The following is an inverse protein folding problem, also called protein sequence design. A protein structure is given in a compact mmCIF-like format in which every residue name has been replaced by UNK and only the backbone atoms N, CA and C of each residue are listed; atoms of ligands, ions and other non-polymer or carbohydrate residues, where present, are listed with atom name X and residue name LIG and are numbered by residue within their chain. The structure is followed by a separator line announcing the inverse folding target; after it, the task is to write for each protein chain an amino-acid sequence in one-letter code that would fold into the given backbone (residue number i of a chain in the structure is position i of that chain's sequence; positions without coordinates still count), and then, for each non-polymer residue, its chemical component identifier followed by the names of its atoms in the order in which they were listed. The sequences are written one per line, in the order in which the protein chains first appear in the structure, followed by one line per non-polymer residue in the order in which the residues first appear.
data_IF_464494835395
#
_entry.id   IF_464494835395
#
_cell.length_a   1.000
_cell.length_b   1.000
_cell.length_c   1.000
_cell.angle_alpha   90.00
_cell.angle_beta   90.00
_cell.angle_gamma   90.00
#
_symmetry.space_group_name_H-M   'P 1'
#
loop_
_entity.id
_entity.type
_entity.pdbx_description
1 polymer ?
#
# COMPACT_ATOMS: atom_id res chain seq x y z
N UNK A 1 25.21 -7.92 -12.49
CA UNK A 1 26.76 -8.04 -13.25
C UNK A 1 27.51 -9.29 -13.34
N UNK A 2 27.35 -10.53 -12.68
CA UNK A 2 27.59 -11.54 -13.12
C UNK A 2 26.94 -12.54 -14.14
N UNK A 3 25.41 -12.26 -14.64
CA UNK A 3 24.84 -12.49 -15.85
C UNK A 3 25.36 -12.02 -17.45
N UNK A 4 25.82 -10.36 -16.57
CA UNK A 4 26.47 -9.85 -18.42
C UNK A 4 27.39 -10.58 -18.64
N UNK A 5 28.83 -10.14 -17.87
CA UNK A 5 30.12 -10.53 -18.05
C UNK A 5 30.71 -11.79 -16.62
N UNK A 6 30.31 -12.98 -17.20
CA UNK A 6 30.67 -14.02 -16.42
C UNK A 6 32.23 -14.11 -16.05
N UNK A 7 32.73 -13.78 -17.25
CA UNK A 7 33.84 -13.97 -16.94
C UNK A 7 35.17 -13.23 -16.01
N UNK A 8 34.62 -11.86 -15.52
CA UNK A 8 34.84 -10.81 -15.33
C UNK A 8 34.76 -10.88 -13.98
N UNK A 9 33.22 -10.85 -13.19
CA UNK A 9 32.61 -11.20 -12.80
C UNK A 9 32.62 -12.00 -11.74
N UNK A 10 32.66 -13.02 -11.54
CA UNK A 10 32.39 -14.57 -10.76
C UNK A 10 33.36 -14.69 -9.40
N UNK A 11 34.66 -13.74 -9.50
CA UNK A 11 35.08 -13.84 -8.14
C UNK A 11 35.14 -12.41 -7.45
N UNK A 12 35.15 -11.43 -8.46
CA UNK A 12 35.05 -10.31 -8.02
C UNK A 12 32.89 -10.02 -6.92
N UNK A 13 32.32 -10.99 -7.09
CA UNK A 13 30.96 -10.29 -6.54
C UNK A 13 31.03 -10.51 -5.24
N UNK A 14 32.12 -10.99 -4.31
CA UNK A 14 31.89 -10.63 -2.99
C UNK A 14 32.69 -9.89 -2.60
N UNK A 15 33.44 -8.77 -3.16
CA UNK A 15 34.36 -7.71 -2.77
C UNK A 15 33.36 -6.56 -3.16
N UNK A 16 32.51 -6.67 -4.32
CA UNK A 16 31.89 -5.83 -5.05
C UNK A 16 30.35 -5.33 -4.17
N UNK A 17 30.08 -6.63 -3.49
CA UNK A 17 28.46 -7.13 -2.48
C UNK A 17 29.38 -6.10 -1.24
N UNK A 18 30.18 -6.33 -0.92
CA UNK A 18 30.99 -5.58 0.20
C UNK A 18 31.40 -4.01 0.51
N UNK A 19 31.44 -3.09 -1.06
CA UNK A 19 31.61 -1.91 -1.43
C UNK A 19 30.26 -1.66 -1.09
N UNK A 20 29.25 -2.59 -1.75
CA UNK A 20 27.93 -1.92 -2.01
C UNK A 20 27.11 -2.28 -0.66
N UNK A 21 27.09 -3.20 -0.17
CA UNK A 21 26.67 -3.25 1.57
C UNK A 21 26.77 -2.20 2.67
N UNK A 22 27.64 -1.12 2.52
CA UNK A 22 27.83 -0.02 3.55
C UNK A 22 27.16 1.04 3.14
N UNK A 23 25.70 0.93 3.72
CA UNK A 23 24.72 1.99 3.62
C UNK A 23 25.05 3.29 4.11
N UNK A 24 25.17 4.59 3.50
CA UNK A 24 25.75 5.75 3.87
C UNK A 24 24.83 6.18 5.55
N UNK A 25 25.31 5.36 6.46
CA UNK A 25 25.40 5.92 7.65
C UNK A 25 26.04 7.45 7.81
N UNK A 26 25.69 8.21 8.67
CA UNK A 26 26.15 10.27 8.43
C UNK A 26 27.80 10.20 9.25
N UNK A 27 27.90 8.88 9.54
CA UNK A 27 29.65 9.22 9.90
C UNK A 27 30.55 8.47 9.31
N UNK A 28 30.16 7.59 7.79
CA UNK A 28 31.59 7.64 6.95
C UNK A 28 31.27 8.05 5.99
N UNK A 29 30.89 9.17 5.07
CA UNK A 29 31.00 10.18 4.57
C UNK A 29 32.15 10.17 3.31
N UNK A 30 33.30 10.16 3.88
CA UNK A 30 34.56 10.44 3.05
C UNK A 30 34.94 9.35 1.99
N UNK A 31 35.55 8.28 3.18
CA UNK A 31 35.17 6.96 2.69
C UNK A 31 34.33 6.36 1.82
N UNK A 32 33.22 6.29 1.89
CA UNK A 32 32.37 5.81 1.12
C UNK A 32 32.43 6.90 -0.58
N UNK A 33 32.57 7.68 -0.03
CA UNK A 33 32.34 8.68 -1.69
C UNK A 33 33.79 8.02 -2.63
N UNK A 34 34.67 7.84 -1.75
CA UNK A 34 35.83 7.23 -2.47
C UNK A 34 35.89 5.87 -2.85
N UNK A 35 34.74 4.49 -2.29
CA UNK A 35 34.71 3.82 -2.81
C UNK A 35 33.47 3.76 -4.09
N UNK A 36 32.72 4.81 -3.82
CA UNK A 36 31.81 4.76 -4.71
C UNK A 36 32.34 5.55 -6.05
N UNK A 37 33.11 5.91 -5.48
CA UNK A 37 33.55 6.92 -7.12
C UNK A 37 34.74 5.70 -8.07
N UNK A 38 35.48 4.95 -7.40
CA UNK A 38 36.13 4.14 -7.83
C UNK A 38 35.99 2.64 -8.49
N UNK A 39 34.36 2.43 -7.77
CA UNK A 39 33.20 1.78 -8.18
C UNK A 39 32.66 1.88 -9.28
N UNK A 40 32.30 3.55 -9.78
CA UNK A 40 31.91 3.85 -10.60
C UNK A 40 32.58 4.10 -11.78
N UNK A 41 34.13 4.55 -11.37
CA UNK A 41 35.26 3.92 -12.80
C UNK A 41 35.25 3.01 -13.33
N UNK A 42 34.82 1.79 -12.40
CA UNK A 42 35.32 0.61 -12.60
C UNK A 42 34.01 0.04 -14.01
N UNK A 43 32.89 0.38 -13.45
CA UNK A 43 31.08 0.21 -14.11
C UNK A 43 31.10 0.89 -14.80
N UNK A 44 32.00 2.17 -15.49
CA UNK A 44 31.93 2.96 -16.29
C UNK A 44 31.95 2.46 -17.99
N UNK A 45 33.08 1.19 -18.49
CA UNK A 45 32.72 0.64 -19.87
C UNK A 45 32.16 0.03 -19.86
N UNK A 46 31.00 -0.95 -19.21
CA UNK A 46 30.13 -1.79 -19.05
C UNK A 46 29.03 -0.91 -18.92
N UNK A 47 28.56 0.10 -18.27
CA UNK A 47 27.29 1.23 -18.31
C UNK A 47 26.94 1.99 -19.32
N UNK A 48 26.79 2.10 -20.37
CA UNK A 48 26.23 3.44 -20.99
C UNK A 48 25.10 4.21 -20.28
N UNK A 49 25.14 4.98 -20.00
CA UNK A 49 23.84 6.29 -19.32
C UNK A 49 24.00 7.31 -19.87
N UNK A 50 22.97 7.84 -21.08
CA UNK A 50 22.77 9.04 -21.57
C UNK A 50 21.38 9.47 -20.83
N UNK A 51 21.90 10.45 -20.53
CA UNK A 51 20.44 11.46 -19.80
C UNK A 51 19.74 12.36 -20.84
N UNK A 52 18.52 12.58 -20.41
CA UNK A 52 17.81 13.13 -21.05
C UNK A 52 17.62 14.21 -21.71
N UNK A 53 18.48 15.34 -21.27
CA UNK A 53 19.14 16.77 -21.76
C UNK A 53 19.89 16.71 -22.38
N UNK A 54 20.65 15.18 -23.04
CA UNK A 54 22.00 15.42 -23.86
C UNK A 54 21.13 15.17 -25.43
N UNK A 55 19.92 14.19 -25.02
CA UNK A 55 19.14 13.22 -26.28
C UNK A 55 18.31 14.22 -26.21
N UNK A 56 17.16 14.90 -25.90
CA UNK A 56 16.23 15.99 -26.25
C UNK A 56 16.54 17.22 -26.03
N UNK A 57 16.97 17.82 -27.22
CA UNK A 57 17.58 19.31 -26.80
C UNK A 57 16.14 20.53 -27.46
N UNK A 58 15.03 19.72 -27.99
CA UNK A 58 13.97 20.33 -28.42
C UNK A 58 12.75 20.74 -27.26
N UNK A 59 13.12 19.72 -26.67
CA UNK A 59 12.06 19.59 -25.60
C UNK A 59 12.28 20.42 -24.39
N UNK A 60 11.36 21.78 -23.87
CA UNK A 60 11.58 22.47 -22.80
C UNK A 60 11.49 21.77 -21.41
N UNK A 61 12.69 22.35 -20.62
CA UNK A 61 12.80 21.74 -19.53
C UNK A 61 11.38 21.59 -18.03
N UNK A 62 11.83 20.49 -17.95
CA UNK A 62 10.89 19.67 -16.75
C UNK A 62 10.98 20.96 -15.71
N UNK A 63 9.97 21.49 -14.73
CA UNK A 63 9.89 21.85 -14.29
C UNK A 63 8.85 21.44 -13.31
N UNK A 64 9.25 21.21 -11.78
CA UNK A 64 8.64 20.39 -10.72
C UNK A 64 7.87 21.59 -9.47
N UNK A 65 7.17 21.08 -9.32
CA UNK A 65 6.57 22.15 -8.19
C UNK A 65 6.06 21.28 -7.21
N UNK A 66 6.57 21.20 -5.65
CA UNK A 66 5.88 20.47 -4.81
C UNK A 66 4.65 21.38 -3.54
N UNK A 67 3.51 20.89 -3.98
CA UNK A 67 2.12 21.95 -3.09
C UNK A 67 1.72 21.21 -1.93
N UNK A 68 1.97 21.48 -1.12
CA UNK A 68 1.48 21.11 0.23
C UNK A 68 -0.02 21.32 0.58
N UNK A 69 -0.92 20.36 0.59
CA UNK A 69 -2.46 20.12 0.73
C UNK A 69 -2.49 19.70 2.44
N UNK A 70 -3.64 20.75 2.83
CA UNK A 70 -4.44 20.62 4.47
C UNK A 70 -5.15 19.05 4.39
N UNK A 71 -5.29 18.48 5.40
CA UNK A 71 -6.27 17.47 5.68
C UNK A 71 -7.42 17.70 5.73
N UNK A 72 -8.46 17.20 5.15
CA UNK A 72 -10.10 17.73 5.77
C UNK A 72 -10.50 16.91 7.13
N UNK A 73 -11.25 17.83 8.08
CA UNK A 73 -11.39 16.82 9.17
C UNK A 73 -11.86 15.27 9.20
N UNK A 74 -12.11 14.87 8.45
CA UNK A 74 -12.87 13.66 8.11
C UNK A 74 -11.85 12.57 7.20
N UNK A 75 -11.06 13.06 6.95
CA UNK A 75 -9.44 12.61 6.31
C UNK A 75 -8.58 12.31 7.91
N UNK A 76 -8.55 13.53 8.62
CA UNK A 76 -8.09 13.52 9.83
C UNK A 76 -8.25 12.52 10.98
N UNK A 77 -9.40 12.37 11.11
CA UNK A 77 -10.27 11.42 11.51
C UNK A 77 -9.79 9.75 11.27
N UNK A 78 -10.28 9.70 10.01
CA UNK A 78 -9.41 8.36 9.18
C UNK A 78 -8.24 7.98 9.73
N UNK A 79 -7.31 9.33 9.01
CA UNK A 79 -6.18 8.99 9.15
C UNK A 79 -5.13 8.75 10.58
N UNK A 80 -5.98 9.22 11.57
CA UNK A 80 -5.30 9.26 13.08
C UNK A 80 -6.19 7.74 13.86
N UNK A 81 -7.15 7.60 13.25
CA UNK A 81 -7.01 6.10 13.66
C UNK A 81 -6.69 5.13 12.94
N UNK A 82 -6.17 4.84 11.63
CA UNK A 82 -5.67 4.08 10.92
C UNK A 82 -3.48 4.25 11.81
N UNK A 83 -3.09 5.51 12.19
CA UNK A 83 -2.04 5.57 12.91
C UNK A 83 -2.55 4.81 14.13
N UNK A 84 -3.52 5.07 15.30
CA UNK A 84 -3.41 4.37 16.43
C UNK A 84 -3.53 3.10 16.48
N UNK A 85 -4.52 2.42 15.46
CA UNK A 85 -4.43 0.94 15.20
C UNK A 85 -2.71 0.44 14.88
N UNK A 86 -1.69 1.42 14.11
CA UNK A 86 -0.46 0.97 13.65
C UNK A 86 0.16 1.02 14.90
N UNK A 87 0.12 2.16 16.09
CA UNK A 87 1.26 2.29 17.24
C UNK A 87 0.57 0.66 18.26
N UNK A 88 -0.64 0.52 18.33
CA UNK A 88 -1.47 -0.48 18.90
C UNK A 88 -0.44 -1.82 18.89
N UNK A 89 -0.70 -2.22 17.41
CA UNK A 89 -0.13 -3.32 16.72
C UNK A 89 1.31 -3.34 16.74
N UNK A 90 2.18 -2.61 16.89
CA UNK A 90 3.90 -2.63 16.94
C UNK A 90 3.85 -2.41 18.62
N UNK A 91 3.42 -1.57 19.57
CA UNK A 91 3.71 -2.01 21.17
C UNK A 91 3.06 -3.38 21.11
N UNK A 92 1.94 -4.19 20.80
CA UNK A 92 1.98 -5.49 20.94
C UNK A 92 2.65 -6.33 20.43
N UNK A 93 3.62 -6.30 19.60
CA UNK A 93 5.09 -7.02 19.16
C UNK A 93 5.72 -7.21 20.40
N UNK A 94 6.40 -8.22 20.78
CA UNK A 94 7.23 -8.69 21.58
C UNK A 94 8.43 -7.84 21.44
N UNK A 95 8.88 -7.13 22.10
CA UNK A 95 10.36 -6.03 22.12
C UNK A 95 11.56 -7.37 21.72
N UNK A 96 11.34 -8.18 22.15
CA UNK A 96 12.41 -9.12 21.78
C UNK A 96 12.77 -9.24 20.36
N UNK A 97 14.04 -9.10 19.42
CA UNK A 97 14.49 -8.85 18.64
C UNK A 97 14.46 -10.33 17.76
N UNK A 98 14.62 -11.31 18.29
CA UNK A 98 14.61 -12.42 17.65
C UNK A 98 13.02 -13.24 17.66
N UNK A 99 12.25 -12.69 18.63
CA UNK A 99 10.75 -13.22 18.36
C UNK A 99 9.98 -12.11 16.94
N UNK A 100 10.56 -10.78 16.59
CA UNK A 100 10.40 -9.92 15.61
C UNK A 100 10.89 -10.58 14.43
N UNK A 101 11.99 -11.18 14.58
CA UNK A 101 12.60 -11.61 13.39
C UNK A 101 11.66 -12.97 12.86
N UNK A 102 11.31 -13.93 13.42
CA UNK A 102 10.47 -15.08 13.21
C UNK A 102 8.89 -14.46 12.73
N UNK A 103 8.47 -13.23 13.44
CA UNK A 103 7.34 -12.88 12.85
C UNK A 103 7.28 -12.24 11.37
N UNK A 104 8.14 -11.55 11.09
CA UNK A 104 8.61 -10.89 9.68
C UNK A 104 9.03 -11.83 8.86
N UNK A 105 9.70 -13.06 9.02
CA UNK A 105 10.17 -13.85 8.37
C UNK A 105 8.97 -14.66 7.51
N UNK A 106 8.43 -14.31 6.68
CA UNK A 106 7.45 -14.97 5.89
C UNK A 106 7.79 -16.13 5.18
N UNK A 107 7.46 -17.70 5.47
CA UNK A 107 7.85 -18.45 5.08
C UNK A 107 7.51 -18.96 3.46
N UNK A 108 8.07 -17.77 2.48
CA UNK A 108 7.72 -17.66 0.85
C UNK A 108 9.47 -17.68 0.07
N UNK A 109 10.11 -18.34 0.85
CA UNK A 109 11.46 -18.50 0.39
C UNK A 109 11.79 -20.17 -0.05
N UNK A 110 10.65 -20.96 0.18
CA UNK A 110 10.53 -22.56 -0.18
C UNK A 110 10.83 -22.80 -1.53
N UNK A 111 12.28 -22.94 -2.03
CA UNK A 111 12.09 -23.37 -3.32
C UNK A 111 12.71 -24.89 -3.25
N UNK A 112 10.97 -25.55 -3.65
CA UNK A 112 10.92 -26.71 -3.81
C UNK A 112 12.00 -27.43 -4.98
N UNK A 113 12.77 -28.15 -3.79
CA UNK A 113 13.32 -29.18 -4.27
C UNK A 113 12.82 -30.54 -3.70
N UNK A 114 12.10 -31.22 -4.45
CA UNK A 114 11.73 -32.46 -3.94
C UNK A 114 12.38 -33.84 -4.05
N UNK A 115 12.73 -34.64 -2.85
CA UNK A 115 12.59 -35.26 -2.79
C UNK A 115 12.43 -35.73 -1.14
N UNK A 116 11.87 -37.10 -0.67
CA UNK A 116 11.80 -37.45 0.49
C UNK A 116 10.44 -37.63 1.18
N UNK A 117 9.98 -38.98 1.19
CA UNK A 117 9.20 -39.44 2.04
C UNK A 117 9.16 -39.49 3.58
N UNK A 118 8.31 -39.31 4.46
CA UNK A 118 8.13 -39.39 5.71
C UNK A 118 7.42 -38.60 6.44
N UNK A 119 6.14 -39.72 6.84
CA UNK A 119 5.27 -39.47 8.20
C UNK A 119 5.50 -38.61 9.41
N UNK A 120 4.80 -37.73 9.81
CA UNK A 120 4.74 -37.69 11.52
C UNK A 120 3.97 -36.93 11.81
N UNK A 121 3.06 -37.20 12.68
CA UNK A 121 1.87 -37.09 13.66
C UNK A 121 1.55 -35.51 13.72
N UNK A 122 0.39 -35.33 13.58
CA UNK A 122 -0.68 -33.99 14.37
C UNK A 122 -0.53 -34.02 15.71
N UNK A 123 -0.14 -32.70 16.14
CA UNK A 123 -0.62 -32.07 17.67
C UNK A 123 -1.32 -30.87 17.11
N UNK A 124 -2.72 -31.15 17.75
CA UNK A 124 -4.24 -30.25 17.63
C UNK A 124 -3.36 -29.23 19.01
N UNK A 125 -3.56 -27.56 19.01
CA UNK A 125 -3.60 -27.02 20.05
C UNK A 125 -4.65 -25.92 19.64
N UNK A 126 -5.62 -25.35 21.37
CA UNK A 126 -7.11 -25.22 21.57
C UNK A 126 -7.10 -23.84 20.52
N UNK A 127 -8.58 -23.81 20.36
CA UNK A 127 -8.83 -22.71 19.37
C UNK A 127 -9.66 -21.73 20.70
N UNK A 128 -8.84 -20.98 21.05
CA UNK A 128 -9.97 -19.68 22.45
C UNK A 128 -10.15 -18.53 21.33
N UNK A 129 -11.04 -18.37 21.18
CA UNK A 129 -11.86 -16.92 20.75
C UNK A 129 -11.68 -15.81 20.73
N UNK A 130 -10.58 -15.25 19.70
CA UNK A 130 -10.50 -13.68 19.49
C UNK A 130 -11.76 -13.58 18.49
N UNK A 131 -12.51 -12.30 18.49
CA UNK A 131 -12.50 -12.17 17.73
C UNK A 131 -12.84 -11.12 16.89
N UNK A 132 -12.67 -11.43 15.10
CA UNK A 132 -12.13 -11.17 14.39
C UNK A 132 -11.51 -9.91 14.01
N UNK A 133 -10.01 -10.29 13.97
CA UNK A 133 -9.06 -8.67 13.74
C UNK A 133 -8.03 -9.54 12.49
N UNK A 134 -8.22 -9.74 12.30
CA UNK A 134 -7.48 -10.91 10.52
C UNK A 134 -6.75 -9.96 9.86
N UNK A 135 -6.32 -8.51 10.08
CA UNK A 135 -6.03 -7.42 9.36
C UNK A 135 -4.85 -6.91 9.77
N UNK A 136 -4.18 -7.31 11.07
CA UNK A 136 -2.47 -6.43 11.48
C UNK A 136 -1.46 -6.95 10.94
N UNK A 137 -1.62 -7.49 9.80
CA UNK A 137 -0.37 -6.99 8.95
C UNK A 137 0.40 -6.25 8.84
N UNK A 138 1.53 -5.74 9.11
CA UNK A 138 1.93 -3.96 9.12
C UNK A 138 2.41 -3.81 7.80
N UNK A 139 1.58 -4.58 6.77
CA UNK A 139 2.52 -4.23 5.47
C UNK A 139 1.21 -3.61 4.64
N UNK A 140 -0.23 -3.53 5.42
CA UNK A 140 -1.33 -2.83 5.01
C UNK A 140 -1.27 -1.45 5.15
N UNK A 141 -0.94 -1.55 6.61
CA UNK A 141 -0.81 -0.14 7.36
C UNK A 141 -0.11 1.13 5.97
N UNK A 142 0.70 1.39 6.18
CA UNK A 142 1.30 2.46 4.48
C UNK A 142 0.33 2.11 3.58
N UNK A 143 -0.30 1.08 3.32
CA UNK A 143 -1.43 1.50 1.68
C UNK A 143 -2.69 1.85 2.56
N UNK A 144 -3.09 1.61 3.82
CA UNK A 144 -4.47 2.71 4.47
C UNK A 144 -4.24 4.16 4.30
N UNK A 145 -2.80 4.68 5.17
CA UNK A 145 -2.89 5.66 5.46
C UNK A 145 -1.95 6.70 3.95
N UNK A 146 -1.86 5.95 2.83
CA UNK A 146 -1.90 6.68 1.71
C UNK A 146 -3.16 6.78 0.90
N UNK A 147 -4.17 6.07 1.11
CA UNK A 147 -5.71 6.02 0.85
C UNK A 147 -6.01 7.39 1.62
N UNK A 148 -5.75 7.29 2.71
CA UNK A 148 -5.98 8.32 4.19
C UNK A 148 -5.95 10.14 3.85
N UNK A 149 -4.75 9.85 3.30
CA UNK A 149 -3.88 11.06 2.51
C UNK A 149 -4.53 11.44 0.82
N UNK A 150 -5.32 10.88 0.67
CA UNK A 150 -5.82 10.80 -0.96
C UNK A 150 -7.65 11.37 -0.42
N UNK A 151 -8.16 10.39 -0.08
CA UNK A 151 -9.73 10.76 0.14
C UNK A 151 -10.23 9.84 1.03
N UNK A 152 -11.64 10.42 1.68
CA UNK A 152 -12.19 10.00 2.37
C UNK A 152 -12.85 8.62 1.69
N UNK A 153 -13.72 9.20 0.67
CA UNK A 153 -14.74 8.06 0.10
C UNK A 153 -13.81 6.70 -0.37
N UNK A 154 -11.98 6.91 -0.32
CA UNK A 154 -11.75 5.03 -0.10
C UNK A 154 -11.80 4.58 0.89
N UNK A 155 -12.38 5.16 2.22
CA UNK A 155 -12.89 3.98 2.85
C UNK A 155 -14.74 3.81 3.28
N UNK A 156 -14.95 2.99 3.90
CA UNK A 156 -16.36 3.01 4.63
C UNK A 156 -16.56 4.23 5.70
N UNK A 157 -17.39 5.15 5.60
CA UNK A 157 -17.60 5.97 6.59
C UNK A 157 -18.89 6.41 6.59
N UNK A 158 -19.19 6.96 4.99
CA UNK A 158 -20.69 7.69 5.13
C UNK A 158 -21.37 6.52 5.20
N UNK A 159 -21.25 5.87 3.88
CA UNK A 159 -22.28 4.44 3.98
C UNK A 159 -22.07 3.36 5.14
N UNK A 160 -23.09 3.43 6.69
CA UNK A 160 -23.12 2.41 7.84
C UNK A 160 -23.82 1.52 7.31
N UNK A 161 -23.18 0.51 8.50
CA UNK A 161 -23.60 -0.62 8.12
C UNK A 161 -25.51 -0.71 8.31
N UNK A 162 -25.90 0.26 9.25
CA UNK A 162 -27.52 0.52 9.16
C UNK A 162 -27.73 0.80 7.76
N UNK A 163 -26.91 1.59 6.90
CA UNK A 163 -27.78 2.11 5.03
C UNK A 163 -27.08 0.77 4.39
N UNK A 164 -26.60 0.21 4.79
CA UNK A 164 -25.86 -0.95 3.89
C UNK A 164 -27.22 -2.11 3.77
N UNK A 165 -27.63 -2.57 5.03
CA UNK A 165 -29.08 -3.27 5.15
C UNK A 165 -30.12 -2.71 4.58
N UNK A 166 -30.01 -1.35 4.69
CA UNK A 166 -31.36 -0.84 3.89
C UNK A 166 -31.08 -0.97 2.48
N UNK A 167 -29.97 -0.80 1.90
CA UNK A 167 -29.93 -0.27 0.37
C UNK A 167 -29.83 -2.12 -0.14
N UNK A 168 -29.08 -3.15 0.84
CA UNK A 168 -29.36 -4.55 0.31
C UNK A 168 -31.03 -5.06 0.53
N UNK A 169 -32.07 -4.50 1.23
CA UNK A 169 -33.23 -4.73 0.90
C UNK A 169 -33.61 -4.37 -0.16
N UNK A 170 -33.43 -2.64 -0.18
CA UNK A 170 -34.06 -2.42 -1.96
C UNK A 170 -32.81 -2.87 -3.26
N UNK A 171 -32.01 -3.55 -3.08
CA UNK A 171 -31.04 -4.06 -4.33
C UNK A 171 -32.02 -5.39 -4.59
N UNK A 172 -32.79 -6.46 -3.47
CA UNK A 172 -33.44 -7.22 -4.25
C UNK A 172 -34.81 -7.17 -5.12
N UNK A 173 -35.21 -5.60 -5.01
CA UNK A 173 -36.51 -5.42 -6.40
C UNK A 173 -35.99 -5.78 -7.57
N UNK A 174 -34.55 -5.32 -7.52
CA UNK A 174 -33.70 -5.50 -9.47
C UNK A 174 -33.84 -6.44 -9.49
N UNK A 175 -33.53 -6.77 -11.18
CA UNK A 175 -34.02 -8.05 -11.55
C UNK A 175 -32.96 -8.79 -11.64
N UNK A 176 -31.42 -8.20 -11.58
CA UNK A 176 -30.03 -8.77 -11.68
C UNK A 176 -29.68 -9.30 -9.83
N UNK A 177 -30.54 -9.02 -8.94
CA UNK A 177 -30.40 -9.27 -7.50
C UNK A 177 -31.45 -10.47 -7.22
N UNK A 178 -33.06 -10.60 -7.82
CA UNK A 178 -33.61 -11.26 -7.64
C UNK A 178 -33.39 -12.80 -7.05
N UNK A 179 -32.78 -13.59 -7.57
CA UNK A 179 -32.24 -14.90 -7.20
C UNK A 179 -31.21 -14.74 -5.91
N UNK A 180 -30.75 -13.81 -5.77
CA UNK A 180 -29.62 -13.68 -4.85
C UNK A 180 -29.95 -13.53 -3.30
N UNK A 181 -29.88 -13.82 -2.31
CA UNK A 181 -29.68 -13.93 -0.68
C UNK A 181 -29.45 -12.46 -0.54
N UNK A 182 -29.94 -12.42 0.63
CA UNK A 182 -30.15 -10.84 1.24
C UNK A 182 -28.83 -10.78 1.94
N UNK A 183 -28.28 -12.45 2.60
CA UNK A 183 -27.16 -12.34 3.64
C UNK A 183 -25.86 -11.98 2.98
N UNK A 184 -25.53 -12.55 1.49
CA UNK A 184 -24.40 -12.63 0.33
C UNK A 184 -24.47 -10.79 0.01
N UNK A 185 -25.94 -10.76 -0.12
CA UNK A 185 -25.60 -9.36 -0.40
C UNK A 185 -25.01 -8.01 0.26
N UNK A 186 -25.54 -8.15 1.17
CA UNK A 186 -24.92 -7.47 2.47
C UNK A 186 -23.25 -7.85 3.06
N UNK A 187 -22.58 -8.78 3.23
CA UNK A 187 -21.50 -9.58 2.64
C UNK A 187 -20.81 -8.87 1.98
N UNK A 188 -21.24 -8.89 0.51
CA UNK A 188 -21.01 -8.14 -0.55
C UNK A 188 -20.39 -6.70 -0.53
N UNK A 189 -21.42 -6.21 -0.03
CA UNK A 189 -21.61 -4.50 -0.08
C UNK A 189 -20.58 -4.13 1.41
N UNK A 190 -20.37 -4.90 1.96
CA UNK A 190 -19.45 -4.21 3.28
C UNK A 190 -17.97 -4.59 3.02
N UNK A 191 -17.53 -5.11 2.16
CA UNK A 191 -16.30 -5.01 1.19
C UNK A 191 -15.94 -3.80 0.45
N UNK A 192 -17.27 -3.61 0.62
CA UNK A 192 -16.92 -2.17 -0.82
C UNK A 192 -16.48 -0.94 0.11
N UNK A 193 -16.01 0.15 -0.50
CA UNK A 193 -15.98 1.35 -0.58
C UNK A 193 -16.97 2.32 -0.33
N UNK A 194 -16.70 3.66 0.32
CA UNK A 194 -17.96 4.83 -0.20
C UNK A 194 -18.30 5.30 -1.08
N UNK A 195 -16.87 5.21 -2.09
CA UNK A 195 -17.21 5.69 -3.70
C UNK A 195 -17.44 4.47 -4.70
N UNK A 196 -17.27 2.84 -4.73
CA UNK A 196 -18.17 2.08 -5.24
C UNK A 196 -19.59 1.97 -4.55
N UNK A 197 -20.11 2.22 -3.45
CA UNK A 197 -21.08 2.06 -2.86
C UNK A 197 -21.57 3.20 -3.43
N UNK A 198 -21.67 4.35 -3.52
CA UNK A 198 -21.95 5.49 -4.26
C UNK A 198 -22.32 4.95 -5.69
N UNK A 199 -21.60 4.66 -6.15
CA UNK A 199 -21.26 4.10 -8.12
C UNK A 199 -22.58 3.15 -7.88
N UNK A 200 -22.64 2.35 -6.80
CA UNK A 200 -23.38 1.20 -6.67
C UNK A 200 -24.86 2.06 -6.80
N UNK A 201 -25.16 3.01 -5.70
CA UNK A 201 -25.99 3.26 -5.67
C UNK A 201 -26.77 3.95 -7.02
N UNK A 202 -25.74 5.41 -7.92
CA UNK A 202 -26.30 5.44 -8.78
C UNK A 202 -26.47 4.75 -10.15
N UNK A 203 -26.05 3.49 -10.04
CA UNK A 203 -26.21 2.76 -11.23
C UNK A 203 -27.77 1.86 -11.13
N UNK A 204 -28.74 1.70 -10.00
CA UNK A 204 -29.68 0.73 -9.94
C UNK A 204 -30.68 2.02 -9.47
N UNK A 205 -32.25 2.24 -9.80
CA UNK A 205 -32.69 2.61 -9.73
C UNK A 205 -33.46 2.52 -8.12
N UNK A 206 -33.71 0.95 -7.85
CA UNK A 206 -34.14 1.21 -6.28
C UNK A 206 -33.24 1.62 -5.24
N UNK A 207 -31.92 1.38 -5.39
CA UNK A 207 -30.94 1.96 -4.44
C UNK A 207 -30.73 3.59 -4.50
N UNK A 208 -30.87 4.36 -5.92
CA UNK A 208 -30.94 5.80 -6.19
C UNK A 208 -31.06 6.76 -5.14
N UNK A 209 -31.89 6.04 -4.22
CA UNK A 209 -32.57 7.08 -3.10
C UNK A 209 -31.69 7.27 -2.45
N UNK A 210 -30.57 6.01 -1.72
CA UNK A 210 -29.89 6.14 -0.81
C UNK A 210 -28.26 7.08 -0.99
N UNK A 211 -28.44 7.41 -2.60
CA UNK A 211 -26.75 7.94 -2.93
C UNK A 211 -26.76 9.49 -2.24
N UNK A 212 -25.61 9.55 -2.01
CA UNK A 212 -25.31 10.86 -1.22
C UNK A 212 -24.98 11.67 -2.63
N UNK A 213 -24.97 13.15 -2.45
CA UNK A 213 -24.70 14.12 -2.74
C UNK A 213 -23.30 13.91 -3.01
N UNK A 214 -23.11 14.95 -5.07
CA UNK A 214 -22.02 14.87 -5.42
C UNK A 214 -20.83 15.49 -4.70
N UNK A 215 -21.17 16.31 -3.83
CA UNK A 215 -20.28 17.45 -2.59
C UNK A 215 -19.17 16.45 -1.88
N UNK A 216 -19.78 15.27 -1.71
CA UNK A 216 -19.04 14.29 -1.23
C UNK A 216 -17.59 13.84 -1.55
N UNK A 217 -17.41 13.93 -2.95
CA UNK A 217 -15.99 14.08 -3.42
C UNK A 217 -15.15 15.17 -3.89
N UNK A 218 -15.88 16.36 -3.67
CA UNK A 218 -15.10 17.48 -2.87
C UNK A 218 -14.53 17.81 -1.98
N UNK A 219 -15.22 16.65 -0.96
CA UNK A 219 -14.33 17.13 0.42
C UNK A 219 -13.33 16.67 0.62
N UNK A 220 -12.24 16.66 0.49
CA UNK A 220 -10.79 16.04 0.26
C UNK A 220 -9.75 17.04 0.25
N UNK A 221 -8.97 17.27 0.82
CA UNK A 221 -7.49 18.45 1.24
C UNK A 221 -7.06 18.50 -0.44
N UNK A 222 -6.63 17.74 -1.20
CA UNK A 222 -6.42 17.70 -2.35
C UNK A 222 -7.27 17.73 -3.85
N UNK A 223 -8.45 17.62 -3.80
CA UNK A 223 -9.30 18.34 -4.46
C UNK A 223 -9.73 19.41 -4.22
N UNK A 224 -10.08 20.09 -2.66
CA UNK A 224 -9.79 21.32 -2.71
C UNK A 224 -8.74 22.18 -3.21
N UNK A 225 -7.65 21.67 -3.24
CA UNK A 225 -6.40 22.34 -3.56
C UNK A 225 -6.25 22.59 -5.02
N UNK A 226 -7.00 21.39 -5.72
CA UNK A 226 -6.79 21.77 -7.47
C UNK A 226 -7.85 22.34 -7.53
N UNK A 227 -8.92 22.46 -7.47
CA UNK A 227 -10.24 23.50 -7.39
C UNK A 227 -10.35 24.58 -7.01
N UNK A 228 -9.19 25.04 -5.83
CA UNK A 228 -9.26 26.28 -5.42
C UNK A 228 -7.61 27.22 -7.31
N UNK A 229 -8.49 28.43 -7.56
CA UNK A 229 -8.01 28.57 -8.09
C UNK A 229 -6.39 29.30 -8.07
N UNK A 230 -5.69 29.30 -8.52
CA UNK A 230 -3.81 29.41 -8.12
C UNK A 230 -3.96 31.28 -8.22
N UNK A 231 -4.28 31.87 -7.37
CA UNK A 231 -4.31 32.98 -6.95
C UNK A 231 -5.27 33.75 -5.89
N UNK A 232 -6.12 32.61 -5.24
CA UNK A 232 -6.91 32.92 -3.66
C UNK A 232 -6.33 32.45 -2.62
N UNK A 233 -5.27 32.71 -2.53
CA UNK A 233 -4.05 32.42 -1.06
C UNK A 233 -2.98 33.75 -0.57
#
# INVERSE_FOLDING_TARGET
MNFILPKYFRDALESLRAIFKVRASSHTSLLSESRVSRASKMMTPFVLRRRKDQVLKDLPKKTERIEWCETTPLQRTIYEEAMQRSRSAVEALPKDEKALLEIVAEPDDEIANGNGDGKSKGKTRPKKGVLMTSNASGSNVLMELRKASCHPMLFRRLFDDAKINLIARHCLQEPDFQDSSYDLVVEDMQVMNDAELQRFCLQYKSVRKHALDNSCFLDAGKVTHFTTPLGAV
#
